data_IF_290357512567
#
_entry.id   IF_290357512567
#
_cell.length_a   1.000
_cell.length_b   1.000
_cell.length_c   1.000
_cell.angle_alpha   90.00
_cell.angle_beta   90.00
_cell.angle_gamma   90.00
#
_symmetry.space_group_name_H-M   'P 1'
#
loop_
_entity.id
_entity.type
_entity.pdbx_description
1 polymer ?
#
# COMPACT_ATOMS: atom_id res chain seq x y z
N UNK A 1 65.44 -5.98 -23.16
CA UNK A 1 64.24 -5.50 -24.65
C UNK A 1 63.02 -6.02 -24.23
N UNK A 2 62.50 -4.89 -24.36
CA UNK A 2 61.27 -4.65 -23.33
C UNK A 2 60.05 -5.74 -24.29
N UNK A 3 59.19 -5.72 -23.08
CA UNK A 3 58.10 -6.69 -24.05
C UNK A 3 56.72 -6.45 -22.87
N UNK A 4 56.46 -5.12 -22.16
CA UNK A 4 55.40 -4.96 -21.85
C UNK A 4 53.79 -4.63 -22.86
N UNK A 5 53.23 -5.13 -23.24
CA UNK A 5 52.44 -4.61 -23.89
C UNK A 5 51.09 -4.23 -22.91
N UNK A 6 50.74 -3.43 -23.21
CA UNK A 6 49.17 -3.22 -22.35
C UNK A 6 47.45 -2.96 -23.22
N UNK A 7 47.08 -3.98 -22.71
CA UNK A 7 45.94 -3.86 -24.06
C UNK A 7 44.99 -2.55 -23.43
N UNK A 8 44.55 -2.12 -24.53
CA UNK A 8 43.77 -0.95 -24.39
C UNK A 8 42.28 -1.23 -23.80
N UNK A 9 41.93 -1.03 -22.77
CA UNK A 9 40.31 -1.06 -22.32
C UNK A 9 39.31 -0.47 -23.11
N UNK A 10 38.66 -1.24 -23.44
CA UNK A 10 37.51 -0.84 -24.70
C UNK A 10 36.07 -0.26 -23.49
N UNK A 11 35.89 1.40 -23.52
CA UNK A 11 34.49 1.55 -22.84
C UNK A 11 33.58 1.10 -23.35
N UNK A 12 32.42 1.25 -22.16
CA UNK A 12 31.12 0.38 -22.48
C UNK A 12 30.30 0.70 -23.58
N UNK A 13 29.49 0.63 -24.89
CA UNK A 13 28.80 1.14 -25.59
C UNK A 13 27.73 2.02 -25.14
N UNK A 14 27.73 3.42 -25.31
CA UNK A 14 26.48 4.45 -25.09
C UNK A 14 24.76 3.57 -25.34
N UNK A 15 24.33 3.88 -24.37
CA UNK A 15 23.18 3.46 -24.69
C UNK A 15 22.09 4.53 -25.50
N UNK A 16 20.90 4.27 -26.68
CA UNK A 16 20.49 4.84 -27.58
C UNK A 16 19.33 6.03 -26.92
N UNK A 17 19.31 6.86 -26.70
CA UNK A 17 18.87 7.98 -26.61
C UNK A 17 16.70 7.62 -27.57
N UNK A 18 15.51 7.94 -26.81
CA UNK A 18 14.65 8.45 -27.07
C UNK A 18 13.57 7.38 -28.25
N UNK A 19 12.79 6.79 -27.15
CA UNK A 19 11.81 6.67 -27.17
C UNK A 19 10.35 7.24 -26.64
N UNK A 20 9.90 8.51 -26.96
CA UNK A 20 8.96 9.62 -26.62
C UNK A 20 7.91 8.81 -26.60
N UNK A 21 7.00 8.09 -25.46
CA UNK A 21 5.69 8.15 -25.93
C UNK A 21 4.92 9.30 -24.68
N UNK A 22 4.35 10.29 -25.16
CA UNK A 22 3.68 11.00 -25.19
C UNK A 22 2.31 10.27 -24.79
N UNK A 23 1.45 10.75 -23.62
CA UNK A 23 0.00 9.78 -23.40
C UNK A 23 -0.56 9.50 -22.32
N UNK A 24 -0.71 10.25 -21.33
CA UNK A 24 -1.63 9.97 -19.90
C UNK A 24 -1.30 10.34 -18.84
N UNK A 25 -1.10 11.97 -18.51
CA UNK A 25 -1.25 12.69 -17.33
C UNK A 25 -2.06 12.03 -16.64
N UNK A 26 -2.35 10.48 -16.08
CA UNK A 26 -3.14 9.73 -15.37
C UNK A 26 -2.37 10.56 -13.51
N UNK A 27 -3.14 11.32 -13.20
CA UNK A 27 -2.69 11.78 -11.58
C UNK A 27 -1.88 10.49 -10.74
N UNK A 28 -0.72 11.10 -11.38
CA UNK A 28 0.79 10.32 -10.20
C UNK A 28 0.83 10.83 -8.87
N UNK A 29 -0.13 10.39 -8.29
CA UNK A 29 -0.13 9.89 -6.93
C UNK A 29 1.36 9.90 -6.55
N UNK A 30 2.19 11.15 -5.67
CA UNK A 30 3.26 10.99 -4.47
C UNK A 30 2.86 9.97 -3.49
N UNK A 31 3.38 8.41 -3.74
CA UNK A 31 4.06 7.40 -3.11
C UNK A 31 4.93 7.81 -2.37
N UNK A 32 4.96 8.05 -0.87
CA UNK A 32 6.41 8.20 0.04
C UNK A 32 6.25 6.75 0.56
N UNK A 33 7.89 6.07 0.20
CA UNK A 33 7.68 4.56 0.68
C UNK A 33 8.08 4.55 2.33
N UNK A 34 7.58 4.14 2.98
CA UNK A 34 7.45 3.99 4.83
C UNK A 34 8.34 3.14 4.83
N UNK A 35 8.96 2.28 4.19
CA UNK A 35 9.92 0.82 4.62
C UNK A 35 8.73 -0.05 5.56
N UNK A 36 7.68 0.22 5.47
CA UNK A 36 6.89 -0.63 6.38
C UNK A 36 6.11 -1.32 5.26
N UNK A 37 5.44 -2.65 5.86
CA UNK A 37 4.64 -3.77 5.27
C UNK A 37 3.58 -3.29 4.70
N UNK A 38 3.18 -3.68 3.34
CA UNK A 38 2.25 -3.13 2.79
C UNK A 38 0.87 -3.29 3.82
N UNK A 39 0.54 -4.34 4.25
CA UNK A 39 -0.67 -4.82 5.43
C UNK A 39 -0.75 -3.56 6.47
N UNK A 40 0.82 -3.56 7.41
CA UNK A 40 0.86 -2.33 8.30
C UNK A 40 0.50 -1.27 7.92
N UNK A 41 0.96 -0.67 6.69
CA UNK A 41 0.88 0.58 6.15
C UNK A 41 -0.48 0.84 5.68
N UNK A 42 -1.50 -0.22 5.23
CA UNK A 42 -2.89 -0.27 4.77
C UNK A 42 -3.64 -0.19 6.19
N UNK A 43 -3.20 -1.08 7.20
CA UNK A 43 -3.92 -1.14 8.85
C UNK A 43 -3.86 0.37 9.24
N UNK A 44 -2.92 0.75 9.50
CA UNK A 44 -2.46 2.01 10.03
C UNK A 44 -3.20 3.06 9.62
N UNK A 45 -3.03 3.44 8.20
CA UNK A 45 -4.17 4.53 7.26
C UNK A 45 -5.41 4.09 7.43
N UNK A 46 -5.99 3.13 7.19
CA UNK A 46 -7.31 2.58 7.41
C UNK A 46 -7.79 3.37 9.05
N UNK A 47 -6.74 2.39 10.26
CA UNK A 47 -7.57 2.99 11.59
C UNK A 47 -7.34 4.67 11.56
N UNK A 48 -6.58 5.08 11.09
CA UNK A 48 -6.71 6.95 11.20
C UNK A 48 -7.68 7.37 10.88
N UNK A 49 -8.23 7.05 9.33
CA UNK A 49 -9.26 7.24 8.59
C UNK A 49 -10.89 6.69 9.72
N UNK A 50 -10.66 5.62 10.07
CA UNK A 50 -12.28 5.30 10.91
C UNK A 50 -12.16 6.44 11.95
N UNK A 51 -10.78 6.71 12.49
CA UNK A 51 -10.28 7.63 14.17
C UNK A 51 -11.25 9.04 13.09
N UNK A 52 -10.91 9.80 12.16
CA UNK A 52 -11.18 10.68 11.37
C UNK A 52 -12.84 10.55 11.38
N UNK A 53 -13.41 9.29 10.41
CA UNK A 53 -14.93 9.30 10.31
C UNK A 53 -15.70 9.24 11.87
N UNK A 54 -15.14 8.38 12.58
CA UNK A 54 -15.82 8.48 14.20
C UNK A 54 -15.76 9.75 14.67
N UNK A 55 -14.81 10.81 14.44
CA UNK A 55 -14.94 12.15 15.11
C UNK A 55 -15.86 13.09 14.03
N UNK A 56 -15.62 12.61 12.97
CA UNK A 56 -16.87 13.70 12.46
C UNK A 56 -17.97 13.05 12.58
N UNK A 57 -18.47 12.05 12.43
CA UNK A 57 -20.56 11.57 12.54
C UNK A 57 -20.40 11.21 13.79
N UNK A 58 -19.54 11.04 15.06
CA UNK A 58 -20.04 11.67 16.66
C UNK A 58 -19.68 9.83 17.26
N UNK A 59 -19.30 9.46 16.79
CA UNK A 59 -19.40 8.13 16.93
C UNK A 59 -20.35 7.20 16.42
N UNK A 60 -20.86 7.53 14.89
CA UNK A 60 -21.78 6.45 14.27
C UNK A 60 -20.43 5.90 13.56
N UNK A 61 -21.32 4.00 13.95
CA UNK A 61 -20.22 3.06 13.01
C UNK A 61 -21.14 3.42 11.31
N UNK A 62 -19.80 3.59 10.78
CA UNK A 62 -20.15 4.03 9.42
C UNK A 62 -19.17 3.12 8.35
N UNK A 63 -20.07 2.19 7.13
CA UNK A 63 -21.37 2.18 7.35
C UNK A 63 -21.80 1.10 8.36
N UNK A 64 -23.09 1.40 9.05
CA UNK A 64 -23.70 0.56 9.70
C UNK A 64 -23.77 -0.80 9.29
N UNK A 65 -23.13 -1.81 9.91
CA UNK A 65 -23.19 -3.05 9.47
C UNK A 65 -24.57 -3.73 10.52
N UNK A 66 -25.79 -4.65 9.83
CA UNK A 66 -26.68 -5.03 11.15
C UNK A 66 -25.19 -6.24 12.18
N UNK A 67 -25.92 -5.97 13.14
CA UNK A 67 -25.25 -6.87 14.07
C UNK A 67 -23.99 -5.99 14.87
N UNK A 68 -23.52 -5.13 14.10
CA UNK A 68 -21.99 -4.14 14.58
C UNK A 68 -22.95 -2.77 14.74
N UNK A 69 -22.94 -2.25 16.57
CA UNK A 69 -23.70 -1.11 16.53
C UNK A 69 -22.18 -0.34 17.00
N UNK A 70 -20.61 -0.62 16.66
CA UNK A 70 -19.76 0.08 16.96
C UNK A 70 -18.55 0.11 15.68
N UNK A 71 -17.69 1.27 15.50
CA UNK A 71 -16.75 0.82 14.40
C UNK A 71 -16.18 -0.58 14.37
N UNK A 72 -15.50 -1.07 12.83
CA UNK A 72 -14.71 -2.25 12.95
C UNK A 72 -13.36 -1.78 12.95
N UNK A 73 -12.36 -2.25 13.68
CA UNK A 73 -10.98 -2.08 14.54
C UNK A 73 -10.03 -2.11 12.98
N UNK A 74 -9.08 -1.95 12.52
CA UNK A 74 -8.08 -1.91 11.07
C UNK A 74 -6.76 -3.03 11.88
N UNK A 75 -6.37 -4.19 11.77
CA UNK A 75 -5.66 -5.35 12.06
C UNK A 75 -4.96 -6.11 11.16
N UNK A 76 -3.93 -6.12 11.56
CA UNK A 76 -3.13 -7.72 10.38
C UNK A 76 -3.33 -8.78 10.79
N UNK A 77 -3.93 -9.84 10.27
CA UNK A 77 -4.16 -11.37 10.33
C UNK A 77 -3.61 -11.69 8.80
N UNK A 78 -2.71 -12.65 9.53
CA UNK A 78 -1.04 -13.91 8.23
C UNK A 78 -1.10 -12.57 7.37
N UNK A 79 -0.41 -11.52 7.56
CA UNK A 79 -0.06 -10.44 6.74
C UNK A 79 -0.99 -9.90 5.75
N UNK A 80 -1.86 -9.53 6.23
CA UNK A 80 -3.14 -9.16 5.16
C UNK A 80 -4.10 -8.05 6.58
N UNK A 81 -4.14 -7.12 5.91
CA UNK A 81 -5.23 -6.22 6.77
C UNK A 81 -6.81 -6.17 6.71
N UNK A 82 -7.22 -6.39 7.90
CA UNK A 82 -8.55 -6.79 8.00
C UNK A 82 -9.58 -5.71 8.90
N UNK A 83 -10.76 -5.39 8.35
CA UNK A 83 -11.39 -5.10 9.35
C UNK A 83 -11.93 -6.21 10.23
N UNK A 84 -11.84 -5.64 11.75
CA UNK A 84 -12.26 -7.10 12.32
C UNK A 84 -12.92 -6.20 13.65
N UNK A 85 -14.30 -6.98 13.90
CA UNK A 85 -14.91 -6.51 15.32
C UNK A 85 -13.78 -6.03 16.41
N UNK A 86 -13.72 -5.12 17.11
CA UNK A 86 -13.16 -5.06 18.55
C UNK A 86 -14.08 -5.74 19.81
N UNK A 87 -14.79 -6.43 19.84
CA UNK A 87 -15.64 -6.75 20.96
C UNK A 87 -15.61 -8.36 20.60
N UNK A 88 -15.50 -9.31 19.46
CA UNK A 88 -15.51 -10.49 19.15
C UNK A 88 -14.97 -10.87 17.72
N UNK A 89 -13.19 -10.21 17.64
CA UNK A 89 -12.37 -10.55 16.63
C UNK A 89 -13.04 -11.87 15.96
N UNK A 90 -13.40 -13.07 15.97
CA UNK A 90 -13.78 -14.06 15.08
C UNK A 90 -15.40 -14.50 15.16
N UNK A 91 -16.07 -13.37 15.34
CA UNK A 91 -17.99 -13.23 15.28
C UNK A 91 -17.42 -12.41 13.67
N UNK A 92 -16.47 -10.85 13.27
CA UNK A 92 -16.48 -10.27 12.05
C UNK A 92 -15.09 -10.01 11.73
N UNK A 93 -14.73 -10.06 10.72
CA UNK A 93 -13.86 -9.81 9.45
C UNK A 93 -13.89 -9.92 8.22
N UNK A 94 -13.21 -9.07 7.45
CA UNK A 94 -13.05 -8.82 6.19
C UNK A 94 -12.07 -8.14 5.84
N UNK A 95 -11.21 -8.38 4.71
CA UNK A 95 -10.18 -7.73 4.58
C UNK A 95 -10.32 -6.27 3.48
N UNK A 96 -9.42 -5.07 4.39
CA UNK A 96 -9.62 -4.07 3.90
C UNK A 96 -9.88 -3.28 2.70
N UNK A 97 -8.34 -3.98 1.87
CA UNK A 97 -8.66 -4.18 0.42
C UNK A 97 -9.28 -4.83 -0.36
N UNK A 98 -10.02 -5.14 -1.44
CA UNK A 98 -10.17 -5.84 -2.01
C UNK A 98 -9.32 -6.68 -2.83
N UNK A 99 -9.06 -8.39 -2.33
CA UNK A 99 -9.37 -8.98 -2.77
C UNK A 99 -9.58 -9.51 -3.70
N UNK A 100 -8.52 -9.12 -5.17
CA UNK A 100 -9.26 -9.13 -6.48
C UNK A 100 -9.78 -10.50 -6.63
N UNK A 101 -11.13 -10.62 -6.96
CA UNK A 101 -11.66 -12.00 -7.37
C UNK A 101 -11.52 -11.99 -9.08
N UNK A 102 -10.95 -13.02 -9.53
CA UNK A 102 -10.47 -13.69 -10.65
C UNK A 102 -11.51 -13.42 -11.78
#
# INVERSE_FOLDING_TARGET
MDGSRRHPVRGPPRAPHRGEQAGRLGRRGRYFTTGALKADAVAATADQLQDHAIEATGGAALPARPGHAHPLSARVLDGVAHWVCPQDPPHHWEPILPTDAR
#
